data_IF_862346121072
#
_entry.id   IF_862346121072
#
_cell.length_a   1.000
_cell.length_b   1.000
_cell.length_c   1.000
_cell.angle_alpha   90.00
_cell.angle_beta   90.00
_cell.angle_gamma   90.00
#
_symmetry.space_group_name_H-M   'P 1'
#
loop_
_entity.id
_entity.type
_entity.pdbx_description
1 polymer ?
#
# COMPACT_ATOMS: atom_id res chain seq x y z
N UNK A 1 -15.91 -28.25 14.01
CA UNK A 1 -15.62 -26.87 14.23
C UNK A 1 -17.17 -26.15 14.61
N UNK A 2 -17.19 -25.76 15.89
CA UNK A 2 -18.41 -25.11 16.02
C UNK A 2 -19.09 -23.65 15.07
N UNK A 3 -19.66 -24.06 14.88
CA UNK A 3 -20.40 -22.98 13.53
C UNK A 3 -20.90 -21.70 14.64
N UNK A 4 -19.90 -20.19 14.42
CA UNK A 4 -20.18 -18.94 15.22
C UNK A 4 -21.97 -19.29 14.99
N UNK A 5 -22.11 -18.42 16.49
CA UNK A 5 -23.94 -17.97 16.42
C UNK A 5 -23.72 -17.31 15.18
N UNK A 6 -25.56 -17.00 14.88
CA UNK A 6 -25.67 -15.92 13.65
C UNK A 6 -25.51 -14.40 13.83
N UNK A 7 -25.72 -14.03 15.16
CA UNK A 7 -25.36 -13.06 16.09
C UNK A 7 -23.88 -12.75 15.87
N UNK A 8 -22.97 -13.49 16.37
CA UNK A 8 -21.61 -13.08 16.34
C UNK A 8 -21.21 -13.16 14.51
N UNK A 9 -21.61 -13.36 13.89
CA UNK A 9 -21.20 -13.82 12.27
C UNK A 9 -22.15 -12.38 11.47
N UNK A 10 -23.15 -11.87 12.24
CA UNK A 10 -23.50 -10.56 12.20
C UNK A 10 -22.44 -9.33 12.72
N UNK A 11 -22.25 -9.73 13.45
CA UNK A 11 -21.14 -8.65 14.37
C UNK A 11 -19.55 -8.66 13.64
N UNK A 12 -19.34 -9.71 13.48
CA UNK A 12 -18.22 -10.22 12.75
C UNK A 12 -17.81 -9.07 11.44
N UNK A 13 -19.05 -9.52 10.75
CA UNK A 13 -19.22 -9.03 9.74
C UNK A 13 -19.31 -7.41 9.73
N UNK A 14 -20.10 -6.89 10.06
CA UNK A 14 -20.40 -5.63 10.51
C UNK A 14 -18.98 -4.77 10.91
N UNK A 15 -17.87 -5.61 11.60
CA UNK A 15 -16.78 -4.76 11.89
C UNK A 15 -15.97 -4.75 10.89
N UNK A 16 -15.85 -5.92 9.88
CA UNK A 16 -14.89 -6.15 9.25
C UNK A 16 -14.79 -5.06 8.11
N UNK A 17 -16.42 -4.86 8.14
CA UNK A 17 -16.83 -3.72 7.18
C UNK A 17 -16.52 -1.91 7.68
N UNK A 18 -16.65 -2.10 8.84
CA UNK A 18 -16.30 -0.98 9.09
C UNK A 18 -14.55 -0.81 9.48
N UNK A 19 -13.86 -1.44 9.46
CA UNK A 19 -12.76 -1.63 9.88
C UNK A 19 -12.03 -1.31 8.17
N UNK A 20 -12.38 -1.84 7.14
CA UNK A 20 -11.55 -2.17 5.95
C UNK A 20 -12.62 -0.92 5.26
N UNK A 21 -13.51 -0.03 5.46
CA UNK A 21 -14.73 0.92 4.72
C UNK A 21 -13.93 1.40 3.55
N UNK A 22 -12.53 2.06 3.45
CA UNK A 22 -11.74 2.94 2.53
C UNK A 22 -10.96 1.85 1.86
N UNK A 23 -11.04 0.50 1.99
CA UNK A 23 -10.24 -0.91 1.61
C UNK A 23 -11.11 -2.28 0.83
N UNK A 24 -11.99 -1.51 -0.08
CA UNK A 24 -12.63 -2.45 -0.60
C UNK A 24 -12.22 -4.21 -0.99
N UNK A 25 -11.20 -4.29 -1.83
CA UNK A 25 -10.68 -4.89 -1.79
C UNK A 25 -9.91 -6.11 -0.27
N UNK A 26 -9.68 -5.85 0.81
CA UNK A 26 -9.07 -5.89 1.99
C UNK A 26 -10.26 -6.47 2.93
N UNK A 27 -11.78 -5.49 2.55
CA UNK A 27 -12.76 -6.17 3.08
C UNK A 27 -13.24 -7.14 2.79
N UNK A 28 -13.49 -7.11 0.97
CA UNK A 28 -13.72 -8.77 0.81
C UNK A 28 -13.68 -9.84 0.94
N UNK A 29 -12.14 -9.70 0.83
CA UNK A 29 -10.76 -11.20 1.54
C UNK A 29 -10.92 -11.28 2.93
N UNK A 30 -11.25 -10.28 3.67
CA UNK A 30 -11.41 -10.70 5.02
C UNK A 30 -12.89 -11.29 5.23
N UNK A 31 -13.86 -10.56 4.69
CA UNK A 31 -15.26 -11.02 4.87
C UNK A 31 -15.29 -12.49 3.91
N UNK A 32 -14.98 -13.03 2.96
CA UNK A 32 -14.92 -14.18 2.52
C UNK A 32 -13.98 -15.15 3.81
N UNK A 33 -12.62 -15.06 4.25
CA UNK A 33 -12.09 -15.73 5.09
C UNK A 33 -13.18 -15.76 6.18
N UNK A 34 -14.18 -14.67 7.07
CA UNK A 34 -14.52 -15.11 8.12
C UNK A 34 -15.96 -15.83 7.90
N UNK A 35 -16.48 -15.61 6.59
CA UNK A 35 -17.93 -16.15 6.65
C UNK A 35 -17.35 -17.74 6.41
N UNK A 36 -16.09 -18.61 5.80
CA UNK A 36 -15.79 -19.59 5.72
C UNK A 36 -15.38 -20.32 6.99
N UNK A 37 -14.30 -19.10 7.76
CA UNK A 37 -13.85 -19.86 8.79
C UNK A 37 -14.65 -19.15 10.42
N UNK A 38 -14.69 -18.30 10.36
CA UNK A 38 -15.57 -17.25 11.76
C UNK A 38 -13.79 -16.77 12.13
N UNK A 39 -13.53 -16.71 13.16
CA UNK A 39 -12.49 -15.53 13.78
C UNK A 39 -11.24 -16.39 13.44
N UNK A 40 -11.19 -17.76 13.81
CA UNK A 40 -10.34 -18.91 13.52
C UNK A 40 -9.38 -18.51 11.94
N UNK A 41 -9.90 -18.09 11.27
CA UNK A 41 -9.90 -17.75 9.65
C UNK A 41 -8.76 -16.14 9.69
N UNK A 42 -9.86 -15.38 10.54
CA UNK A 42 -9.04 -13.97 11.41
C UNK A 42 -7.64 -14.32 11.93
N UNK A 43 -7.95 -15.63 12.96
CA UNK A 43 -6.39 -15.32 13.77
C UNK A 43 -5.37 -16.47 12.63
N UNK A 44 -5.69 -17.05 11.96
CA UNK A 44 -4.78 -17.51 10.88
C UNK A 44 -3.92 -16.58 10.12
N UNK A 45 -5.16 -15.73 10.10
CA UNK A 45 -4.35 -14.21 8.77
C UNK A 45 -3.56 -13.64 9.41
N UNK A 46 -3.92 -13.72 11.22
CA UNK A 46 -2.95 -12.79 12.26
C UNK A 46 -1.43 -13.60 12.63
N UNK A 47 -1.56 -14.47 12.65
CA UNK A 47 -0.93 -15.36 13.12
C UNK A 47 0.29 -16.00 11.57
N UNK A 48 -0.07 -15.44 10.80
CA UNK A 48 0.75 -15.59 9.76
C UNK A 48 1.86 -14.14 9.36
N UNK A 49 1.11 -13.09 9.66
CA UNK A 49 1.62 -11.40 9.52
C UNK A 49 2.54 -11.46 10.81
N UNK A 50 2.37 -12.30 11.59
CA UNK A 50 2.34 -11.97 13.51
C UNK A 50 2.69 -13.51 14.14
N UNK A 51 3.87 -13.43 13.80
CA UNK A 51 3.91 -15.66 14.54
C UNK A 51 3.57 -15.42 15.87
N UNK A 52 4.58 -14.00 16.37
CA UNK A 52 5.15 -14.00 17.27
C UNK A 52 4.13 -13.05 18.55
N UNK A 53 3.40 -12.78 18.09
CA UNK A 53 2.16 -11.14 18.41
C UNK A 53 0.72 -11.78 18.53
N UNK A 54 0.61 -13.39 17.72
CA UNK A 54 -0.69 -13.54 17.19
C UNK A 54 -1.46 -14.08 18.60
N UNK A 55 -2.92 -13.49 18.91
CA UNK A 55 -3.35 -13.42 20.06
C UNK A 55 -5.19 -14.77 19.82
N UNK A 56 -5.56 -16.14 20.27
CA UNK A 56 -6.56 -16.24 19.91
C UNK A 56 -7.70 -15.63 19.66
N UNK A 57 -8.29 -15.51 18.83
CA UNK A 57 -9.77 -15.05 18.57
C UNK A 57 -10.46 -15.71 18.77
N UNK A 58 -11.62 -15.72 19.97
CA UNK A 58 -12.55 -16.32 20.51
C UNK A 58 -13.76 -15.29 20.51
N UNK A 59 -13.57 -14.45 20.52
CA UNK A 59 -15.00 -13.12 20.58
C UNK A 59 -14.51 -11.63 19.59
N UNK A 60 -15.68 -11.17 19.39
CA UNK A 60 -15.97 -10.18 19.12
C UNK A 60 -14.91 -9.26 19.33
N UNK A 61 -15.19 -8.95 20.52
CA UNK A 61 -13.89 -7.89 21.08
C UNK A 61 -11.99 -8.07 20.85
N UNK A 62 -12.08 -9.46 20.31
CA UNK A 62 -10.45 -9.79 20.18
C UNK A 62 -10.05 -9.58 18.79
N UNK A 63 -11.70 -9.86 17.82
CA UNK A 63 -11.92 -9.50 16.64
C UNK A 63 -11.32 -8.17 16.07
N UNK A 64 -11.48 -7.31 16.94
CA UNK A 64 -10.99 -5.98 16.88
C UNK A 64 -9.31 -5.86 17.14
N UNK A 65 -9.22 -6.96 17.84
CA UNK A 65 -7.73 -6.68 18.10
C UNK A 65 -6.99 -7.00 16.87
N UNK A 66 -7.27 -8.46 16.38
CA UNK A 66 -6.73 -8.68 15.16
C UNK A 66 -6.86 -8.21 13.56
N UNK A 67 -7.66 -7.77 13.98
CA UNK A 67 -8.26 -6.57 12.69
C UNK A 67 -7.49 -5.60 12.91
N UNK A 68 -6.85 -5.48 13.98
CA UNK A 68 -5.89 -3.55 13.70
C UNK A 68 -4.43 -4.16 13.99
N UNK A 69 -4.59 -5.14 14.04
CA UNK A 69 -3.31 -5.59 14.05
C UNK A 69 -2.75 -5.83 12.50
N UNK A 70 -3.88 -6.61 11.66
CA UNK A 70 -3.59 -6.66 10.26
C UNK A 70 -3.42 -5.55 9.36
N UNK A 71 -4.58 -4.43 10.07
CA UNK A 71 -4.77 -2.76 9.85
C UNK A 71 -3.58 -2.10 10.02
N UNK A 72 -2.49 -1.91 10.84
CA UNK A 72 -1.57 -1.65 10.94
C UNK A 72 -0.47 -2.44 10.13
N UNK A 73 -0.23 -3.54 10.09
CA UNK A 73 0.61 -4.22 9.01
C UNK A 73 0.60 -3.26 7.70
N UNK A 74 -0.54 -3.37 7.07
CA UNK A 74 -0.87 -2.86 5.77
C UNK A 74 -0.27 -1.50 5.75
N UNK A 75 -0.71 -0.68 6.93
CA UNK A 75 -0.07 0.70 7.11
C UNK A 75 1.37 0.89 7.44
N UNK A 76 2.06 -0.48 7.56
CA UNK A 76 3.63 -0.74 8.20
C UNK A 76 4.06 0.56 9.82
N UNK A 77 2.77 0.64 10.56
CA UNK A 77 2.96 1.41 11.70
C UNK A 77 3.29 -0.03 12.77
N UNK A 78 3.57 0.52 13.92
CA UNK A 78 4.17 -0.42 14.76
C UNK A 78 3.03 -1.02 15.83
N UNK A 79 2.64 -2.16 16.65
CA UNK A 79 1.63 -2.95 16.50
C UNK A 79 1.54 -2.90 18.35
N UNK A 80 1.90 -1.03 18.39
CA UNK A 80 1.77 -0.73 19.48
C UNK A 80 0.43 -0.49 20.27
N UNK A 81 -0.03 0.26 19.40
CA UNK A 81 -1.34 0.77 19.62
C UNK A 81 -2.64 0.04 19.41
N UNK A 82 -2.73 -0.71 20.29
CA UNK A 82 -3.60 -1.80 20.41
C UNK A 82 -5.14 -1.62 20.64
N UNK A 83 -5.23 -0.33 21.20
CA UNK A 83 -6.68 0.03 21.50
C UNK A 83 -7.06 1.77 21.17
N UNK A 84 -6.17 2.49 20.87
CA UNK A 84 -6.45 3.58 20.65
C UNK A 84 -7.09 4.31 19.05
N UNK A 85 -6.35 4.03 18.49
CA UNK A 85 -6.73 4.39 16.89
C UNK A 85 -8.17 3.61 16.61
N UNK A 86 -8.19 2.83 16.90
CA UNK A 86 -9.73 2.03 16.80
C UNK A 86 -11.11 2.69 17.72
N UNK A 87 -10.71 2.56 18.88
CA UNK A 87 -11.90 3.69 19.29
C UNK A 87 -12.38 4.70 18.66
N UNK A 88 -11.34 5.39 18.20
CA UNK A 88 -11.61 6.72 17.26
C UNK A 88 -12.19 6.22 15.69
N UNK A 89 -11.95 5.14 14.99
CA UNK A 89 -12.55 4.47 13.51
C UNK A 89 -13.70 4.23 14.06
N UNK A 90 -13.83 3.26 15.03
CA UNK A 90 -15.76 2.56 15.51
C UNK A 90 -16.18 4.47 15.43
N UNK A 91 -16.01 4.92 16.00
CA UNK A 91 -16.48 6.48 16.45
C UNK A 91 -17.03 7.17 14.66
N UNK A 92 -16.51 6.70 13.37
CA UNK A 92 -16.58 7.75 12.80
C UNK A 92 -17.89 7.00 12.08
N UNK A 93 -18.47 7.54 11.50
CA UNK A 93 -20.32 7.33 10.96
C UNK A 93 -19.81 7.62 9.68
N UNK A 94 -19.12 8.11 8.66
CA UNK A 94 -18.86 8.51 7.32
C UNK A 94 -17.39 7.82 6.91
N UNK A 95 -17.38 7.16 5.96
CA UNK A 95 -16.18 7.11 4.97
C UNK A 95 -15.07 8.52 4.89
N UNK A 96 -15.56 9.64 4.91
CA UNK A 96 -14.99 10.60 5.07
C UNK A 96 -14.04 11.19 6.53
N UNK A 97 -14.98 10.77 7.25
CA UNK A 97 -14.38 10.79 8.72
C UNK A 97 -13.04 9.64 8.87
N UNK A 98 -13.60 8.50 8.51
CA UNK A 98 -12.57 7.38 8.51
C UNK A 98 -11.30 7.92 7.44
N UNK A 99 -11.46 8.43 6.58
CA UNK A 99 -10.21 8.89 5.65
C UNK A 99 -9.25 9.88 6.69
N UNK A 100 -10.28 10.94 6.91
CA UNK A 100 -9.75 11.78 7.80
C UNK A 100 -8.80 11.43 9.40
N UNK A 101 -9.37 10.41 9.88
CA UNK A 101 -8.95 10.30 10.75
C UNK A 101 -7.57 8.92 10.67
N UNK A 102 -7.40 8.45 9.42
CA UNK A 102 -6.82 7.42 8.67
C UNK A 102 -5.31 8.57 8.30
N UNK A 103 -5.33 9.75 7.74
CA UNK A 103 -4.61 10.73 7.75
C UNK A 103 -3.77 11.12 8.62
N UNK A 104 -4.42 11.31 9.69
CA UNK A 104 -4.37 12.23 11.40
C UNK A 104 -3.59 10.81 11.81
N UNK A 105 -3.72 9.99 11.72
CA UNK A 105 -3.02 8.34 12.73
C UNK A 105 -1.09 8.32 11.72
N UNK A 106 -1.06 8.81 10.77
CA UNK A 106 0.16 8.61 9.48
C UNK A 106 0.85 9.50 9.67
N UNK A 107 0.29 10.69 9.67
CA UNK A 107 1.05 12.11 9.88
C UNK A 107 1.81 12.01 11.58
N UNK A 108 0.91 11.71 12.46
CA UNK A 108 1.10 11.48 13.77
C UNK A 108 2.14 10.48 14.11
N UNK A 109 2.07 10.21 13.43
CA UNK A 109 3.21 8.56 13.21
C UNK A 109 4.51 8.96 12.70
N UNK A 110 4.18 9.06 11.33
CA UNK A 110 5.65 9.37 10.28
C UNK A 110 6.26 10.81 10.22
N UNK A 111 5.42 12.10 11.19
CA UNK A 111 5.81 13.16 11.37
C UNK A 111 6.37 13.40 13.03
N UNK A 112 6.53 12.79 13.93
CA UNK A 112 6.80 12.80 15.55
C UNK A 112 7.81 13.62 15.33
N UNK A 113 9.08 13.60 14.82
CA UNK A 113 10.14 14.07 15.18
C UNK A 113 10.22 15.42 14.34
N UNK A 114 8.91 15.81 13.49
CA UNK A 114 8.72 17.52 12.98
C UNK A 114 7.56 17.89 13.61
N UNK A 115 7.75 18.62 14.36
CA UNK A 115 6.66 18.99 14.98
C UNK A 115 5.90 20.28 14.64
N UNK A 116 6.73 21.11 13.97
CA UNK A 116 5.86 22.17 13.00
C UNK A 116 5.13 22.18 11.85
N UNK A 117 6.45 20.94 11.22
CA UNK A 117 5.80 20.27 9.54
C UNK A 117 4.86 19.15 10.14
N UNK A 118 4.46 18.78 10.63
CA UNK A 118 3.53 18.26 11.44
C UNK A 118 2.37 18.58 11.42
N UNK A 119 2.24 19.70 12.30
CA UNK A 119 1.08 20.45 12.42
C UNK A 119 0.44 21.12 11.18
N UNK A 120 1.27 21.62 10.52
CA UNK A 120 1.00 21.85 8.92
C UNK A 120 0.63 20.89 7.94
N UNK A 121 1.09 20.07 8.08
CA UNK A 121 0.51 18.80 6.98
C UNK A 121 -0.58 18.12 7.73
N UNK A 122 -1.02 18.26 9.05
CA UNK A 122 -2.15 17.72 9.62
C UNK A 122 -3.06 18.84 9.29
N UNK A 123 -3.14 19.78 9.21
CA UNK A 123 -4.15 20.85 8.71
C UNK A 123 -4.68 21.11 7.52
N UNK A 124 -3.56 20.69 6.46
CA UNK A 124 -3.81 20.46 5.34
C UNK A 124 -4.00 19.42 4.53
N UNK A 125 -3.74 18.38 4.98
CA UNK A 125 -3.36 16.83 4.27
C UNK A 125 -4.70 16.07 4.69
N UNK A 126 -5.56 16.28 6.09
CA UNK A 126 -6.33 15.63 7.11
C UNK A 126 -7.72 15.68 5.89
N UNK A 127 -8.14 16.81 5.76
CA UNK A 127 -8.91 17.48 4.90
C UNK A 127 -8.75 17.57 3.51
N UNK A 128 -7.65 16.88 2.88
CA UNK A 128 -7.71 17.06 1.57
C UNK A 128 -8.44 15.37 0.64
N UNK A 129 -9.58 15.46 0.75
CA UNK A 129 -10.59 14.28 0.43
C UNK A 129 -9.94 13.77 -1.18
N UNK A 130 -9.19 14.82 -1.61
CA UNK A 130 -9.33 14.67 -3.24
C UNK A 130 -7.77 14.10 -3.34
N UNK A 131 -7.18 14.46 -2.00
CA UNK A 131 -5.43 14.28 -2.53
C UNK A 131 -4.61 15.27 -3.33
N UNK A 132 -5.08 16.21 -3.98
CA UNK A 132 -4.59 17.25 -4.23
C UNK A 132 -3.49 17.74 -4.14
N UNK A 133 -3.54 18.21 -3.14
CA UNK A 133 -2.32 18.42 -2.28
C UNK A 133 -1.21 17.48 -2.20
N UNK A 134 -1.32 16.37 -1.80
CA UNK A 134 -0.64 15.05 -1.92
C UNK A 134 0.20 14.87 -2.79
N UNK A 135 -0.88 14.83 -3.98
CA UNK A 135 -0.15 14.63 -5.21
C UNK A 135 0.73 15.89 -6.07
N UNK A 136 0.29 17.38 -5.46
CA UNK A 136 1.57 18.29 -5.63
C UNK A 136 2.85 17.78 -4.77
N UNK A 137 2.67 17.60 -3.59
CA UNK A 137 4.13 16.81 -2.90
C UNK A 137 4.60 15.98 -3.30
N UNK A 138 3.74 15.07 -3.97
CA UNK A 138 4.75 13.82 -4.80
C UNK A 138 5.44 14.44 -5.61
N UNK A 139 4.74 14.84 -6.44
CA UNK A 139 4.98 15.35 -7.57
C UNK A 139 6.72 16.24 -7.32
N UNK A 140 6.47 17.24 -6.50
CA UNK A 140 7.62 18.23 -5.99
C UNK A 140 8.67 17.37 -5.93
N UNK A 141 8.53 16.58 -4.79
CA UNK A 141 9.35 15.82 -4.03
C UNK A 141 9.39 14.46 -4.41
N UNK A 142 8.93 13.45 -4.87
CA UNK A 142 9.49 12.17 -5.62
C UNK A 142 9.27 12.05 -7.19
N UNK A 143 9.15 13.57 -7.84
CA UNK A 143 8.89 13.18 -9.29
C UNK A 143 7.90 12.71 -9.90
N UNK A 144 6.83 12.31 -9.05
CA UNK A 144 5.67 11.12 -9.27
C UNK A 144 4.61 12.03 -10.24
N UNK A 145 4.40 11.90 -11.45
CA UNK A 145 3.47 12.83 -12.29
C UNK A 145 1.81 12.16 -12.29
N UNK A 146 1.73 10.94 -11.61
CA UNK A 146 0.31 10.41 -11.59
C UNK A 146 -0.01 10.62 -10.46
N UNK A 147 -1.07 11.54 -10.59
CA UNK A 147 -1.80 11.98 -9.39
C UNK A 147 -2.31 10.80 -8.06
N UNK A 148 -2.11 10.95 -7.20
CA UNK A 148 -2.91 10.39 -5.76
C UNK A 148 -4.01 10.19 -5.96
N UNK A 149 -5.33 9.72 -5.97
CA UNK A 149 -6.64 9.29 -6.33
C UNK A 149 -7.22 8.29 -5.15
N UNK A 150 -6.46 7.38 -4.24
CA UNK A 150 -6.75 6.82 -3.56
C UNK A 150 -5.83 7.08 -1.82
N UNK A 151 -6.35 6.01 -0.52
CA UNK A 151 -5.62 6.05 0.14
C UNK A 151 -4.53 5.11 0.31
N UNK A 152 -4.63 4.34 -0.56
CA UNK A 152 -3.59 3.60 -1.11
C UNK A 152 -2.17 3.99 -1.51
N UNK A 153 -2.47 4.85 -2.08
CA UNK A 153 -1.31 5.82 -2.95
C UNK A 153 -0.73 6.92 -1.66
N UNK A 154 -1.82 7.22 -1.27
CA UNK A 154 -1.78 8.29 -0.03
C UNK A 154 -0.10 7.53 1.09
N UNK A 155 -1.10 6.35 1.65
CA UNK A 155 -0.53 5.33 2.67
C UNK A 155 1.30 4.90 2.04
N UNK A 156 1.17 4.75 0.36
CA UNK A 156 2.53 4.79 0.41
C UNK A 156 3.53 5.92 0.33
N UNK A 157 3.12 6.87 -0.27
CA UNK A 157 3.95 8.08 -0.75
C UNK A 157 3.97 8.95 1.00
N UNK A 158 3.43 9.00 1.80
CA UNK A 158 3.78 9.61 2.90
C UNK A 158 5.16 9.29 3.52
N UNK A 159 4.75 8.17 3.36
CA UNK A 159 6.46 7.64 4.22
C UNK A 159 7.42 8.07 2.90
N UNK A 160 7.23 8.10 1.95
CA UNK A 160 8.77 8.23 0.92
C UNK A 160 9.08 10.09 1.55
N UNK A 161 7.52 10.45 1.23
CA UNK A 161 7.81 12.06 1.76
C UNK A 161 8.39 12.39 3.04
N UNK A 162 7.93 11.76 3.95
CA UNK A 162 8.60 12.21 5.36
C UNK A 162 10.34 11.61 5.50
N UNK A 163 11.16 10.89 4.52
CA UNK A 163 12.46 10.15 4.14
C UNK A 163 12.96 11.87 3.60
N UNK A 164 12.73 11.93 2.26
CA UNK A 164 13.03 13.35 1.52
C UNK A 164 12.99 14.38 2.33
N UNK A 165 11.73 14.95 3.71
CA UNK A 165 11.95 15.73 4.52
C UNK A 165 12.94 15.86 5.48
N UNK A 166 12.98 14.75 6.17
CA UNK A 166 14.61 14.03 7.23
C UNK A 166 15.72 14.43 6.03
N UNK A 167 15.41 14.25 4.80
CA UNK A 167 17.09 14.63 4.20
C UNK A 167 17.16 15.96 4.12
N UNK A 168 16.53 16.65 3.85
CA UNK A 168 16.26 18.38 3.52
C UNK A 168 16.68 18.72 5.05
N UNK A 169 16.30 18.31 6.22
CA UNK A 169 16.01 18.93 7.68
C UNK A 169 17.64 19.09 8.03
N UNK A 170 18.22 17.27 7.28
CA UNK A 170 19.67 16.73 7.68
C UNK A 170 20.06 17.64 7.30
N UNK A 171 20.07 17.92 5.89
CA UNK A 171 20.57 19.31 3.99
C UNK A 171 20.96 20.28 5.37
N UNK A 172 20.36 20.64 6.90
CA UNK A 172 20.32 22.09 6.59
C UNK A 172 18.77 23.02 6.59
N UNK A 173 18.19 22.35 6.37
CA UNK A 173 16.83 23.52 5.88
C UNK A 173 15.79 23.35 7.26
N UNK A 174 15.54 24.23 7.68
CA UNK A 174 14.60 24.63 8.68
C UNK A 174 13.20 24.08 8.61
N UNK A 175 12.55 23.42 9.27
CA UNK A 175 11.18 23.14 9.40
C UNK A 175 10.41 24.20 8.72
N UNK A 176 10.60 25.53 9.30
CA UNK A 176 9.86 26.59 9.13
C UNK A 176 10.27 27.02 7.83
N UNK A 177 11.20 26.78 7.09
CA UNK A 177 11.90 26.85 5.12
C UNK A 177 10.81 26.14 4.80
N UNK A 178 10.98 24.74 5.15
CA UNK A 178 10.03 23.63 4.68
C UNK A 178 8.67 24.16 4.53
N UNK A 179 8.04 24.52 5.36
CA UNK A 179 6.24 24.86 5.88
C UNK A 179 6.07 26.41 4.64
N UNK A 180 6.97 27.05 4.75
CA UNK A 180 7.03 28.53 3.77
C UNK A 180 7.30 27.28 2.03
N UNK A 181 7.64 26.90 2.32
CA UNK A 181 8.17 26.11 0.78
C UNK A 181 6.46 25.06 0.23
N UNK A 182 5.96 24.29 1.05
CA UNK A 182 4.88 24.05 1.54
C UNK A 182 3.23 24.54 1.08
N UNK A 183 3.47 25.83 1.31
CA UNK A 183 2.58 26.99 1.07
C UNK A 183 2.76 27.58 0.33
N UNK A 184 3.70 27.86 -0.36
CA UNK A 184 3.94 28.44 -1.68
C UNK A 184 3.36 27.14 -2.76
N UNK A 185 3.57 25.99 -2.61
CA UNK A 185 3.01 24.84 -3.53
C UNK A 185 1.56 24.39 -3.59
N UNK A 186 1.13 24.63 -2.04
CA UNK A 186 -0.54 25.12 -2.06
C UNK A 186 -0.87 25.65 -2.98
N UNK A 187 -0.57 27.21 -2.48
CA UNK A 187 -0.89 28.36 -3.69
C UNK A 187 -0.95 28.09 -4.83
N UNK A 188 0.31 27.46 -5.57
CA UNK A 188 0.40 27.20 -6.84
C UNK A 188 -0.69 26.53 -7.46
N UNK A 189 -0.59 25.21 -6.35
CA UNK A 189 -1.63 23.96 -6.68
C UNK A 189 -3.24 24.43 -7.15
N UNK A 190 -3.52 25.51 -6.26
CA UNK A 190 -4.58 25.76 -6.25
C UNK A 190 -5.10 26.96 -7.21
N UNK A 191 -4.15 27.87 -8.02
CA UNK A 191 -4.71 28.33 -9.28
C UNK A 191 -3.66 28.02 -9.80
N UNK A 192 -3.46 26.51 -9.97
CA UNK A 192 -3.14 26.12 -11.53
C UNK A 192 -4.68 24.96 -12.32
N UNK A 193 -4.82 25.48 -13.54
CA UNK A 193 -6.10 25.02 -13.83
C UNK A 193 -6.60 23.63 -13.52
N UNK A 194 -7.41 23.52 -13.19
CA UNK A 194 -8.46 21.78 -13.44
C UNK A 194 -7.56 21.17 -14.49
N UNK A 195 -6.83 20.26 -15.03
CA UNK A 195 -6.45 19.45 -16.31
C UNK A 195 -7.90 18.60 -16.13
N UNK A 196 -8.63 19.03 -16.91
CA UNK A 196 -9.94 18.10 -17.25
C UNK A 196 -9.32 16.83 -17.09
N UNK A 197 -9.89 15.42 -16.20
CA UNK A 197 -9.43 14.60 -16.47
C UNK A 197 -9.62 14.20 -18.20
N UNK A 198 -8.90 13.42 -18.38
CA UNK A 198 -8.23 12.86 -19.48
C UNK A 198 -9.15 12.08 -19.67
N UNK A 199 -10.49 12.12 -20.26
CA UNK A 199 -11.28 11.81 -21.31
C UNK A 199 -10.40 10.63 -22.13
N UNK A 200 -11.55 9.58 -21.75
CA UNK A 200 -11.11 8.42 -22.57
C UNK A 200 -11.00 8.83 -24.40
N UNK A 201 -9.94 9.42 -24.85
CA UNK A 201 -9.60 9.73 -25.98
C UNK A 201 -8.38 8.87 -26.24
N UNK A 202 -8.97 7.95 -27.48
CA UNK A 202 -7.83 7.09 -27.68
C UNK A 202 -6.52 7.44 -28.04
N UNK A 203 -5.54 7.01 -27.09
CA UNK A 203 -4.21 7.18 -27.87
C UNK A 203 -3.44 6.20 -28.70
N UNK A 204 -3.78 7.52 -30.16
CA UNK A 204 -2.64 6.55 -31.19
C UNK A 204 -1.00 6.19 -30.73
N UNK A 205 -0.82 5.23 -31.14
CA UNK A 205 0.10 4.12 -30.48
C UNK A 205 1.78 5.53 -31.16
N UNK A 206 2.13 6.23 -29.84
CA UNK A 206 3.63 7.17 -29.84
C UNK A 206 4.20 5.80 -30.02
N UNK A 207 5.36 5.83 -31.42
CA UNK A 207 5.71 4.88 -31.74
C UNK A 207 7.29 4.58 -30.43
N UNK A 208 7.55 3.61 -29.34
CA UNK A 208 8.42 3.52 -28.76
C UNK A 208 9.06 2.80 -29.37
N UNK A 209 10.83 3.03 -29.09
CA UNK A 209 11.68 2.60 -29.84
C UNK A 209 12.05 1.15 -29.47
N UNK A 210 11.78 -0.20 -30.28
CA UNK A 210 11.59 -1.47 -29.93
C UNK A 210 12.58 -1.80 -29.66
N UNK A 211 13.57 -1.85 -28.71
CA UNK A 211 14.89 -2.02 -27.94
C UNK A 211 14.69 -2.66 -26.70
N UNK A 212 14.20 -1.80 -25.73
CA UNK A 212 14.48 -2.33 -24.51
C UNK A 212 13.10 -3.01 -24.05
N UNK A 213 11.57 -2.47 -24.60
CA UNK A 213 10.60 -3.38 -24.33
C UNK A 213 10.09 -4.46 -24.11
N UNK A 214 11.14 -5.00 -25.86
CA UNK A 214 11.04 -5.88 -26.47
C UNK A 214 12.22 -6.88 -25.53
N UNK A 215 13.26 -6.70 -25.29
CA UNK A 215 14.39 -7.27 -24.35
C UNK A 215 13.44 -7.78 -22.96
N UNK A 216 12.94 -6.64 -21.77
CA UNK A 216 12.19 -7.16 -20.99
C UNK A 216 11.01 -8.03 -20.80
N UNK A 217 10.13 -8.19 -22.36
CA UNK A 217 9.47 -9.20 -22.66
C UNK A 217 9.97 -10.12 -22.51
N UNK A 218 11.08 -10.57 -23.46
CA UNK A 218 11.58 -11.30 -23.99
C UNK A 218 12.49 -12.49 -22.48
N UNK A 219 12.92 -11.47 -21.62
CA UNK A 219 13.28 -11.82 -20.16
C UNK A 219 12.24 -12.38 -19.12
N UNK A 220 11.24 -11.76 -19.40
CA UNK A 220 9.64 -11.88 -18.64
C UNK A 220 9.31 -13.59 -19.36
N UNK A 221 9.38 -14.02 -20.51
CA UNK A 221 8.69 -14.98 -21.21
C UNK A 221 10.11 -16.44 -21.15
N UNK A 222 11.12 -16.02 -20.76
CA UNK A 222 12.13 -16.43 -20.57
C UNK A 222 12.52 -16.91 -19.41
N UNK A 223 12.08 -16.81 -17.89
CA UNK A 223 12.26 -16.91 -17.14
C UNK A 223 10.79 -17.84 -16.60
N UNK A 224 9.95 -16.97 -17.03
CA UNK A 224 8.25 -17.40 -16.95
C UNK A 224 7.13 -18.13 -17.87
N UNK A 225 8.23 -19.31 -18.67
CA UNK A 225 7.52 -19.69 -19.74
C UNK A 225 6.42 -20.91 -19.31
N UNK A 226 6.32 -21.15 -18.46
CA UNK A 226 5.51 -22.41 -17.90
C UNK A 226 3.99 -21.86 -17.13
N UNK A 227 3.23 -22.70 -18.45
CA UNK A 227 1.26 -22.37 -17.96
C UNK A 227 1.49 -22.28 -16.71
N UNK A 228 1.77 -22.50 -15.38
CA UNK A 228 1.68 -21.79 -13.85
C UNK A 228 1.76 -20.80 -13.68
N UNK A 229 2.68 -20.16 -14.85
CA UNK A 229 3.00 -18.29 -14.37
C UNK A 229 2.29 -17.56 -15.45
N UNK A 230 1.09 -18.27 -16.12
CA UNK A 230 0.90 -17.45 -16.87
C UNK A 230 -0.29 -16.07 -16.63
N UNK A 231 -0.98 -15.96 -15.42
CA UNK A 231 -1.45 -15.10 -14.85
C UNK A 231 -0.13 -13.54 -14.51
N UNK A 232 0.65 -14.02 -13.57
CA UNK A 232 2.19 -13.16 -13.20
C UNK A 232 2.44 -13.21 -14.74
N UNK A 233 2.68 -14.19 -15.41
CA UNK A 233 3.58 -13.32 -17.03
C UNK A 233 2.90 -11.82 -17.58
N UNK A 234 1.71 -11.86 -17.77
CA UNK A 234 0.37 -11.65 -18.51
C UNK A 234 0.62 -9.77 -17.23
N UNK A 235 0.78 -9.84 -16.48
CA UNK A 235 0.93 -8.71 -15.12
C UNK A 235 2.38 -7.88 -15.41
N UNK A 236 3.00 -9.08 -15.55
CA UNK A 236 4.39 -8.05 -15.79
C UNK A 236 4.75 -7.52 -17.37
N UNK A 237 4.23 -8.24 -17.79
CA UNK A 237 4.48 -7.37 -19.33
C UNK A 237 3.69 -6.47 -19.19
N UNK A 238 2.16 -6.13 -19.08
CA UNK A 238 1.67 -4.92 -19.15
C UNK A 238 2.17 -3.85 -17.98
N UNK A 239 2.99 -4.55 -16.93
CA UNK A 239 3.67 -3.69 -15.51
C UNK A 239 4.85 -2.77 -16.64
N UNK A 240 5.60 -3.80 -17.49
CA UNK A 240 6.57 -3.34 -17.64
C UNK A 240 6.49 -2.35 -19.31
N UNK A 241 5.39 -2.70 -20.38
CA UNK A 241 5.14 -2.53 -21.11
C UNK A 241 5.41 -0.90 -21.90
N UNK A 242 5.33 -0.31 -20.40
CA UNK A 242 5.15 0.98 -20.35
C UNK A 242 6.17 1.88 -19.37
N UNK A 243 7.26 1.11 -18.77
CA UNK A 243 8.30 1.69 -17.88
C UNK A 243 9.33 1.61 -18.35
N UNK A 244 10.18 2.63 -18.73
CA UNK A 244 11.74 3.08 -19.28
C UNK A 244 12.76 2.28 -17.78
N UNK A 245 12.03 2.60 -16.79
CA UNK A 245 13.35 2.59 -15.64
C UNK A 245 13.18 1.56 -15.07
N UNK A 246 12.17 0.50 -15.12
CA UNK A 246 12.35 -0.61 -14.16
C UNK A 246 11.70 -0.46 -12.94
N UNK A 247 11.66 0.75 -12.17
CA UNK A 247 11.07 0.88 -11.31
C UNK A 247 9.73 -0.01 -10.31
N UNK A 248 8.46 0.19 -11.53
CA UNK A 248 7.46 -0.67 -10.98
C UNK A 248 8.07 -2.20 -11.04
N UNK A 249 8.53 -2.67 -11.59
CA UNK A 249 9.21 -4.14 -11.49
C UNK A 249 9.74 -4.22 -9.84
N UNK A 250 10.77 -3.14 -9.97
CA UNK A 250 11.54 -2.86 -8.63
C UNK A 250 11.00 -2.87 -7.45
N UNK A 251 9.79 -2.26 -7.26
CA UNK A 251 9.15 -1.55 -6.15
C UNK A 251 7.76 -2.64 -6.24
N UNK A 252 7.62 -4.24 -6.89
CA UNK A 252 7.03 -5.24 -7.20
C UNK A 252 7.82 -6.27 -6.26
N UNK A 253 9.55 -6.39 -7.29
CA UNK A 253 10.43 -7.57 -6.25
C UNK A 253 10.64 -6.88 -4.64
N UNK A 254 10.86 -5.84 -4.63
CA UNK A 254 10.32 -5.31 -2.66
C UNK A 254 9.59 -5.91 -2.17
N UNK A 255 8.00 -6.00 -2.92
CA UNK A 255 7.23 -6.54 -1.76
C UNK A 255 7.09 -8.27 -2.14
N UNK A 256 7.18 -8.69 -3.04
CA UNK A 256 7.19 -9.71 -3.12
C UNK A 256 8.52 -10.88 -2.34
N UNK A 257 9.62 -10.28 -2.60
CA UNK A 257 10.70 -10.68 -1.72
C UNK A 257 11.12 -10.29 -0.71
N UNK A 258 11.75 -11.32 0.33
CA UNK A 258 12.33 -10.78 1.52
C UNK A 258 13.30 -9.49 1.26
N UNK A 259 14.10 -8.42 1.99
CA UNK A 259 15.12 -6.99 1.90
C UNK A 259 16.53 -8.12 1.86
N UNK A 260 16.73 -9.30 2.02
CA UNK A 260 17.81 -9.83 2.10
C UNK A 260 17.98 -10.71 0.41
N UNK A 261 16.58 -10.43 0.04
CA UNK A 261 16.65 -11.44 -1.08
C UNK A 261 16.27 -10.53 -2.54
N UNK A 262 16.02 -9.41 -2.25
CA UNK A 262 15.81 -8.18 -3.24
C UNK A 262 17.19 -7.79 -4.12
N UNK A 263 16.66 -8.02 -5.91
CA UNK A 263 17.54 -7.50 -5.94
C UNK A 263 17.40 -5.90 -6.60
N UNK A 264 18.26 -4.64 -6.51
CA UNK A 264 17.80 -3.52 -7.54
C UNK A 264 17.83 -3.49 -8.70
N UNK A 265 17.14 -3.72 -9.68
CA UNK A 265 16.79 -3.69 -11.51
C UNK A 265 17.16 -2.81 -11.95
N UNK A 266 18.12 -2.06 -11.90
CA UNK A 266 18.79 -0.59 -12.71
C UNK A 266 19.07 -1.33 -14.17
N UNK A 267 19.35 -2.44 -14.92
CA UNK A 267 19.53 -2.71 -15.87
C UNK A 267 18.50 -4.31 -16.45
N UNK A 268 19.00 -4.52 -17.26
CA UNK A 268 17.73 -5.84 -18.15
C UNK A 268 18.80 -6.66 -17.67
N UNK A 269 20.11 -7.50 -16.97
CA UNK A 269 20.50 -8.36 -16.27
C UNK A 269 20.15 -8.66 -14.90
N UNK A 270 19.98 -7.48 -13.82
CA UNK A 270 19.83 -7.36 -12.38
C UNK A 270 17.84 -7.52 -12.94
N UNK A 271 17.15 -6.92 -13.76
CA UNK A 271 16.00 -7.64 -14.04
C UNK A 271 15.62 -8.95 -14.16
N UNK A 272 16.72 -9.60 -15.13
CA UNK A 272 16.28 -11.04 -15.43
C UNK A 272 16.85 -12.26 -14.21
N UNK A 273 17.52 -11.31 -13.27
CA UNK A 273 17.97 -12.21 -12.27
C UNK A 273 16.49 -11.92 -10.98
N UNK A 274 15.97 -10.69 -11.10
CA UNK A 274 14.96 -10.63 -10.29
C UNK A 274 13.88 -11.42 -10.57
N UNK A 275 13.45 -11.79 -11.84
CA UNK A 275 12.91 -12.41 -12.71
C UNK A 275 12.91 -13.64 -11.71
N UNK A 276 14.15 -14.17 -12.02
CA UNK A 276 14.75 -15.40 -11.23
C UNK A 276 14.44 -15.97 -9.70
N UNK A 277 14.82 -14.86 -8.97
CA UNK A 277 14.62 -14.90 -7.78
C UNK A 277 12.81 -14.98 -7.67
N UNK A 278 12.44 -13.78 -7.95
CA UNK A 278 10.40 -13.97 -8.23
C UNK A 278 10.12 -15.55 -8.58
N UNK A 279 10.66 -16.05 -9.55
CA UNK A 279 10.08 -17.86 -9.51
C UNK A 279 11.09 -18.30 -8.51
N UNK A 280 11.58 -18.91 -8.15
CA UNK A 280 12.11 -19.77 -6.85
C UNK A 280 11.19 -19.13 -5.53
N UNK A 281 11.42 -17.61 -5.11
CA UNK A 281 10.14 -18.27 -4.33
C UNK A 281 8.82 -18.62 -4.44
N UNK A 282 8.30 -18.58 -5.85
CA UNK A 282 7.16 -18.68 -5.72
C UNK A 282 7.07 -20.59 -6.20
N UNK A 283 8.08 -21.46 -6.75
CA UNK A 283 8.45 -22.01 -6.36
C UNK A 283 8.30 -22.86 -5.25
N UNK A 284 9.14 -22.20 -4.31
CA UNK A 284 9.34 -22.99 -2.73
C UNK A 284 8.22 -22.72 -2.43
N UNK A 285 7.31 -21.34 -2.44
CA UNK A 285 5.55 -21.25 -1.55
C UNK A 285 4.99 -22.69 -2.02
N UNK A 286 4.85 -22.99 -3.46
CA UNK A 286 4.29 -24.26 -4.32
C UNK A 286 4.32 -25.33 -3.34
N UNK A 287 5.63 -26.06 -3.39
CA UNK A 287 6.45 -26.90 -2.60
C UNK A 287 5.79 -27.15 -1.50
N UNK A 288 6.07 -25.90 -0.79
CA UNK A 288 6.16 -26.18 1.33
C UNK A 288 4.26 -25.89 1.23
N UNK A 289 3.36 -25.38 0.67
CA UNK A 289 1.97 -25.67 0.62
C UNK A 289 1.50 -27.14 0.15
N UNK A 290 2.13 -27.55 -0.83
CA UNK A 290 1.77 -28.94 -1.62
C UNK A 290 2.26 -30.37 -0.18
N UNK A 291 3.38 -29.53 0.36
CA UNK A 291 3.93 -30.35 1.78
C UNK A 291 2.80 -30.38 3.00
N UNK A 292 2.43 -29.25 3.12
CA UNK A 292 1.64 -29.23 4.16
C UNK A 292 0.10 -30.03 4.07
N UNK A 293 -0.89 -30.30 2.76
CA UNK A 293 -1.63 -30.56 1.75
C UNK A 293 -1.79 -31.95 2.39
N UNK A 294 -0.53 -32.89 2.21
CA UNK A 294 -0.30 -34.28 2.34
C UNK A 294 -0.58 -34.77 3.81
#
# INVERSE_FOLDING_TARGET
MAELSLEDKAKGKRIITQFFRTMPGVQKTLMMIFERDGYQGVFRLQSVLYPDNSTEINSVDELRNGLSMILQHIYGMPIEDKEGYFQEITKCKTPAQVLRKEKESLLNYFYSEFPILKQYLLEDLTDDNNFQFMSALCRKYLGLEAGISDMRGFKKQIRSLQESFADQVAGGTSENSLVETLKQLKAESANAPVAAEPSEEEAEPVAASGGETDEKRKAILSALGGDKYKDLRSFLIDTVAVEAGFVNFQRYLDNALGKSSGIEATDIPSFSEGLRKLKEFRDHLEQEMAAYAS
#
